data_IF_140486556387
#
_entry.id   IF_140486556387
#
_cell.length_a   1.000
_cell.length_b   1.000
_cell.length_c   1.000
_cell.angle_alpha   90.00
_cell.angle_beta   90.00
_cell.angle_gamma   90.00
#
_symmetry.space_group_name_H-M   'P 1'
#
loop_
_entity.id
_entity.type
_entity.pdbx_description
1 polymer ?
#
# COMPACT_ATOMS: atom_id res chain seq x y z
N UNK A 1 1.83 0.44 -11.49
CA UNK A 1 1.73 1.67 -10.75
C UNK A 1 3.10 1.33 -9.46
N UNK A 2 4.02 2.36 -9.30
CA UNK A 2 4.70 2.30 -8.36
C UNK A 2 4.15 3.22 -7.35
N UNK A 3 3.55 2.31 -6.71
CA UNK A 3 3.03 3.45 -4.95
C UNK A 3 4.68 3.56 -4.12
N UNK A 4 4.24 4.84 -3.38
CA UNK A 4 5.43 5.22 -2.39
C UNK A 4 5.37 4.39 -1.16
N UNK A 5 4.46 4.16 -0.49
CA UNK A 5 3.97 4.10 0.37
C UNK A 5 3.10 2.53 1.06
N UNK A 6 3.09 2.00 -0.45
CA UNK A 6 2.30 0.88 -0.13
C UNK A 6 2.85 -0.43 -1.15
N UNK A 7 2.82 -1.47 -0.87
CA UNK A 7 3.42 -2.71 -2.12
C UNK A 7 2.56 -3.65 -2.23
N UNK A 8 1.88 -3.63 -3.32
CA UNK A 8 0.50 -4.22 -4.16
C UNK A 8 1.19 -5.61 -4.62
N UNK A 9 1.11 -6.69 -4.09
CA UNK A 9 0.94 -8.19 -4.43
C UNK A 9 -0.44 -8.60 -4.93
N UNK A 10 -0.03 -9.60 -5.67
CA UNK A 10 -1.48 -10.66 -6.47
C UNK A 10 -1.08 -11.99 -6.42
N UNK A 11 -1.51 -12.82 -5.33
CA UNK A 11 -1.79 -14.20 -5.38
C UNK A 11 -2.79 -15.05 -5.85
N UNK A 12 -2.66 -15.38 -7.19
CA UNK A 12 -4.14 -16.06 -7.23
C UNK A 12 -5.78 -14.92 -7.47
N UNK A 13 -6.46 -14.83 -6.79
CA UNK A 13 -7.31 -14.74 -6.26
C UNK A 13 -7.24 -13.78 -5.55
N UNK A 14 -6.04 -13.70 -4.50
CA UNK A 14 -5.96 -12.97 -3.66
C UNK A 14 -5.09 -11.57 -3.72
N UNK A 15 -5.27 -10.15 -3.53
CA UNK A 15 -4.62 -9.38 -3.37
C UNK A 15 -4.29 -9.10 -1.78
N UNK A 16 -2.74 -8.57 -2.38
CA UNK A 16 -2.09 -8.52 -0.20
C UNK A 16 -1.56 -7.04 -0.95
N UNK A 17 -1.90 -6.19 0.01
CA UNK A 17 -1.33 -4.42 -0.10
C UNK A 17 -0.52 -4.17 1.41
N UNK A 18 0.47 -4.26 1.51
CA UNK A 18 1.39 -4.43 2.41
C UNK A 18 2.15 -2.35 2.53
N UNK A 19 2.00 -2.38 3.54
CA UNK A 19 2.33 -0.64 3.87
C UNK A 19 3.83 -0.87 4.39
N UNK A 20 4.64 -0.02 3.77
CA UNK A 20 6.00 0.46 3.22
C UNK A 20 6.64 1.54 3.89
N UNK A 21 5.96 2.02 5.04
CA UNK A 21 6.73 3.23 5.78
C UNK A 21 7.77 2.91 7.14
N UNK A 22 8.57 2.26 6.92
CA UNK A 22 9.16 2.04 8.35
C UNK A 22 9.21 3.08 8.69
N UNK A 23 9.90 3.36 10.18
CA UNK A 23 9.82 2.43 11.35
C UNK A 23 8.78 2.26 12.21
N UNK A 24 7.53 3.00 11.56
CA UNK A 24 6.18 2.95 12.26
C UNK A 24 4.79 2.50 11.52
N UNK A 25 5.26 2.90 10.20
CA UNK A 25 3.74 2.50 9.25
C UNK A 25 2.92 3.95 10.14
N UNK A 26 3.21 4.95 9.93
CA UNK A 26 1.89 5.65 10.01
C UNK A 26 1.53 6.10 9.03
N UNK A 27 -0.20 6.05 9.74
CA UNK A 27 -0.87 6.68 8.30
C UNK A 27 -0.97 7.66 8.31
N UNK A 28 -0.71 8.09 7.04
CA UNK A 28 -0.54 9.84 6.43
C UNK A 28 -1.49 9.91 5.31
N UNK A 29 -1.80 11.11 5.07
CA UNK A 29 -2.50 11.36 3.68
C UNK A 29 -1.88 10.43 2.57
N UNK A 30 -0.88 10.62 2.32
CA UNK A 30 -0.49 9.93 1.01
C UNK A 30 -0.16 8.47 1.03
N UNK A 31 -0.81 8.24 2.53
CA UNK A 31 -0.36 6.54 2.23
C UNK A 31 -1.83 6.33 2.25
N UNK A 32 -2.85 6.64 2.63
CA UNK A 32 -4.46 6.80 1.95
C UNK A 32 -4.71 7.08 0.65
N UNK A 33 -4.22 8.15 0.30
CA UNK A 33 -4.59 7.96 -1.52
C UNK A 33 -3.57 6.89 -2.19
N UNK A 34 -2.80 6.26 -1.64
CA UNK A 34 -2.10 5.23 -2.14
C UNK A 34 -2.85 4.25 -2.07
N UNK A 35 -3.05 3.60 -0.76
CA UNK A 35 -4.25 2.76 -0.96
C UNK A 35 -5.60 2.82 -1.40
N UNK A 36 -6.10 4.04 -1.70
CA UNK A 36 -7.26 4.38 -2.56
C UNK A 36 -7.12 4.06 -3.74
N UNK A 37 -5.89 4.28 -4.23
CA UNK A 37 -5.72 3.88 -5.58
C UNK A 37 -5.50 2.11 -6.32
N UNK A 38 -5.02 1.70 -4.80
CA UNK A 38 -4.56 -0.50 -5.28
C UNK A 38 -5.95 -0.70 -4.49
N UNK A 39 -6.88 -0.46 -4.28
CA UNK A 39 -8.22 -1.03 -3.84
C UNK A 39 -9.17 -1.15 -5.46
#
# INVERSE_FOLDING_TARGET
>A
MAYENVIVEKEGNIGIITLNRPPANSVNWALLEDLEKAL
#
